data_IF_570859455058
#
_entry.id   IF_570859455058
#
_cell.length_a   1.000
_cell.length_b   1.000
_cell.length_c   1.000
_cell.angle_alpha   90.00
_cell.angle_beta   90.00
_cell.angle_gamma   90.00
#
_symmetry.space_group_name_H-M   'P 1'
#
loop_
_entity.id
_entity.type
_entity.pdbx_description
1 polymer ?
#
# COMPACT_ATOMS: atom_id res chain seq x y z
N UNK A 1 12.73 12.17 6.76
CA UNK A 1 11.80 11.12 7.15
C UNK A 1 10.33 11.62 6.86
N UNK A 2 9.10 10.53 6.54
CA UNK A 2 8.21 11.10 7.09
C UNK A 2 7.57 10.81 8.53
N UNK A 3 6.94 11.91 8.67
CA UNK A 3 6.51 12.31 9.65
C UNK A 3 4.97 11.54 10.05
N UNK A 4 4.56 11.13 11.23
CA UNK A 4 3.24 10.51 11.41
C UNK A 4 2.07 11.88 11.36
N UNK A 5 0.85 11.20 10.71
CA UNK A 5 -0.02 12.32 9.60
C UNK A 5 0.29 13.17 8.83
N UNK A 6 1.53 13.15 7.98
CA UNK A 6 2.11 13.20 6.99
C UNK A 6 1.12 12.85 5.64
N UNK A 7 0.92 13.77 4.57
CA UNK A 7 0.66 12.70 3.19
C UNK A 7 1.60 12.79 2.52
N UNK A 8 1.35 10.90 1.88
CA UNK A 8 2.25 10.33 1.37
C UNK A 8 1.50 9.92 -0.14
N UNK A 9 2.40 9.59 -1.03
CA UNK A 9 1.84 8.96 -2.28
C UNK A 9 3.10 7.57 -1.51
N UNK A 10 1.78 6.96 -2.03
CA UNK A 10 2.53 5.39 -2.23
C UNK A 10 2.55 4.92 -4.11
N UNK A 11 3.25 4.44 -4.34
CA UNK A 11 3.74 3.81 -5.85
C UNK A 11 4.11 2.31 -5.88
N UNK A 12 3.33 1.66 -6.38
CA UNK A 12 4.08 0.70 -7.39
C UNK A 12 3.92 0.46 -9.00
N UNK A 13 4.37 -0.88 -9.37
CA UNK A 13 5.01 -0.44 -11.04
C UNK A 13 2.99 -0.53 -11.45
N UNK A 14 2.19 -0.89 -10.80
CA UNK A 14 0.63 -1.02 -11.37
C UNK A 14 0.02 0.42 -10.99
N UNK A 15 0.45 1.33 -10.26
CA UNK A 15 -0.44 2.57 -10.06
C UNK A 15 -0.21 3.22 -8.69
N UNK A 16 -0.59 4.22 -8.24
CA UNK A 16 0.46 4.96 -7.38
C UNK A 16 -1.54 5.58 -6.75
N UNK A 17 -1.33 5.96 -5.15
CA UNK A 17 -2.13 6.54 -4.37
C UNK A 17 -2.12 7.27 -3.79
N UNK A 18 -2.54 8.08 -3.11
CA UNK A 18 -2.28 9.22 -1.79
C UNK A 18 -2.95 9.13 -0.68
N UNK A 19 -2.29 8.86 0.35
CA UNK A 19 -3.00 8.97 1.68
C UNK A 19 -2.04 9.64 3.21
N UNK A 20 -2.51 9.18 4.73
CA UNK A 20 -2.14 10.21 5.44
C UNK A 20 -1.11 8.58 6.18
N UNK A 21 0.20 9.04 6.31
CA UNK A 21 0.86 8.44 6.83
C UNK A 21 0.60 8.45 8.67
N UNK A 22 0.63 6.79 9.05
CA UNK A 22 0.44 6.16 10.45
C UNK A 22 2.04 6.17 11.17
N UNK A 23 2.85 6.81 11.59
CA UNK A 23 4.08 6.22 11.93
C UNK A 23 3.58 5.71 13.19
N UNK A 24 4.14 3.83 13.21
CA UNK A 24 3.86 3.41 14.45
C UNK A 24 5.01 1.94 14.78
N UNK A 25 5.58 1.87 15.55
CA UNK A 25 6.30 0.61 16.10
C UNK A 25 5.56 -0.46 15.54
N UNK A 26 4.66 -1.12 15.35
CA UNK A 26 3.42 -2.45 15.70
C UNK A 26 3.66 -2.72 14.04
N UNK A 27 4.25 -2.48 13.45
CA UNK A 27 4.81 -2.98 11.82
C UNK A 27 6.18 -3.03 11.83
N UNK A 28 6.52 -4.43 11.31
CA UNK A 28 8.27 -4.30 11.02
C UNK A 28 8.58 -3.29 10.36
N UNK A 29 9.92 -2.90 10.54
CA UNK A 29 10.72 -2.44 9.40
C UNK A 29 10.64 -2.80 8.38
N UNK A 30 10.36 -2.29 6.94
CA UNK A 30 10.74 -2.31 5.79
C UNK A 30 9.04 -2.82 5.15
N UNK A 31 8.07 -2.74 6.30
CA UNK A 31 6.51 -3.80 5.93
C UNK A 31 5.80 -2.31 6.00
N UNK A 32 4.38 -2.28 5.41
CA UNK A 32 3.17 -1.28 5.07
C UNK A 32 1.96 -1.75 5.42
N UNK A 33 1.49 -1.57 6.02
CA UNK A 33 -0.01 -1.61 6.01
C UNK A 33 -0.80 -0.43 5.14
N UNK A 34 -1.99 -1.16 4.48
CA UNK A 34 -2.70 -0.41 3.83
C UNK A 34 -4.04 -0.89 4.14
N UNK A 35 -5.19 -0.48 4.81
CA UNK A 35 -6.44 -0.68 4.59
C UNK A 35 -7.43 -0.95 3.10
N UNK A 36 -8.07 -1.49 2.56
CA UNK A 36 -8.60 -1.56 0.96
C UNK A 36 -10.07 -1.00 1.37
N UNK A 37 -10.18 -0.28 2.62
CA UNK A 37 -11.89 -0.22 2.71
C UNK A 37 -12.31 1.09 1.74
N UNK A 38 -11.04 2.25 1.73
CA UNK A 38 -11.03 3.57 1.42
C UNK A 38 -11.61 3.69 -0.35
N UNK A 39 -12.06 4.02 -1.02
CA UNK A 39 -11.98 3.58 -2.26
C UNK A 39 -11.18 5.21 -2.81
N UNK A 40 -11.14 6.08 -2.04
CA UNK A 40 -10.20 7.46 -2.37
C UNK A 40 -8.98 7.30 -2.31
N UNK A 41 -8.43 5.94 -2.14
CA UNK A 41 -7.22 5.44 -1.85
C UNK A 41 -7.22 3.93 -1.91
N UNK A 42 -7.88 3.41 -2.78
CA UNK A 42 -7.74 1.99 -3.26
C UNK A 42 -6.36 1.16 -3.12
N UNK A 43 -6.30 0.68 -2.09
CA UNK A 43 -4.78 -0.04 -1.84
C UNK A 43 -4.87 -1.14 -3.26
N UNK A 44 -6.11 -1.72 -3.72
CA UNK A 44 -5.80 -2.74 -4.76
C UNK A 44 -5.32 -1.84 -6.01
N UNK A 45 -5.31 -1.01 -6.22
CA UNK A 45 -4.79 -0.10 -7.08
C UNK A 45 -3.37 -0.58 -7.55
N UNK A 46 -2.70 -0.89 -6.31
CA UNK A 46 -1.32 -1.29 -6.47
C UNK A 46 -1.15 -2.30 -6.34
N UNK A 47 -1.39 -3.57 -6.28
CA UNK A 47 -1.79 -4.80 -6.05
C UNK A 47 -1.42 -5.74 -7.22
N UNK A 48 -0.98 -7.17 -6.82
CA UNK A 48 -1.01 -7.98 -8.03
C UNK A 48 -2.56 -8.63 -8.41
N UNK A 49 -3.44 -8.67 -9.84
CA UNK A 49 -4.14 -9.31 -10.52
C UNK A 49 -3.87 -10.73 -10.67
N UNK A 50 -3.01 -11.69 -10.51
CA UNK A 50 -2.63 -12.33 -10.34
C UNK A 50 -3.47 -13.62 -9.08
N UNK A 51 -3.90 -14.56 -9.62
CA UNK A 51 -4.58 -15.51 -9.22
C UNK A 51 -3.74 -16.91 -9.11
N UNK A 52 -3.71 -17.77 -7.67
CA UNK A 52 -3.19 -18.56 -6.98
C UNK A 52 -3.77 -19.93 -8.55
N UNK A 53 -3.48 -20.71 -9.13
CA UNK A 53 -3.53 -21.54 -10.01
C UNK A 53 -4.22 -22.40 -9.83
N UNK A 54 -4.78 -23.07 -8.43
CA UNK A 54 -5.21 -24.00 -8.04
C UNK A 54 -6.64 -23.28 -7.26
N UNK A 55 -6.34 -22.18 -6.20
CA UNK A 55 -7.56 -21.88 -5.87
C UNK A 55 -8.29 -20.64 -5.63
N UNK A 56 -7.72 -20.35 -7.16
CA UNK A 56 -8.11 -18.57 -7.73
C UNK A 56 -8.20 -17.68 -6.78
N UNK A 57 -7.39 -17.28 -5.56
CA UNK A 57 -7.40 -16.04 -4.73
C UNK A 57 -6.32 -15.37 -5.21
N UNK A 58 -6.77 -14.11 -5.01
CA UNK A 58 -6.04 -12.32 -5.27
C UNK A 58 -4.16 -13.03 -4.58
N UNK A 59 -3.12 -12.53 -4.69
CA UNK A 59 -2.21 -11.90 -4.29
C UNK A 59 -2.14 -10.91 -3.32
N UNK A 60 -2.81 -10.66 -2.39
CA UNK A 60 -3.07 -9.06 -1.66
C UNK A 60 -2.20 -9.14 -1.10
N UNK A 61 -1.44 -9.86 -0.14
CA UNK A 61 -0.63 -9.69 0.96
C UNK A 61 0.58 -9.43 0.68
N UNK A 62 0.75 -9.56 -0.87
CA UNK A 62 2.64 -8.71 -0.75
C UNK A 62 2.45 -7.81 -2.24
N UNK A 63 2.99 -6.71 -2.19
CA UNK A 63 3.46 -5.82 -2.87
C UNK A 63 4.79 -4.92 -3.08
N UNK A 64 5.57 -5.19 -3.53
CA UNK A 64 6.49 -4.33 -3.77
C UNK A 64 6.12 -2.60 -4.16
N UNK A 65 6.65 -1.55 -3.10
CA UNK A 65 6.15 -0.11 -3.29
C UNK A 65 7.17 0.94 -2.32
N UNK A 66 7.12 2.16 -3.15
CA UNK A 66 7.96 2.96 -3.09
C UNK A 66 7.23 3.96 -2.25
N UNK A 67 7.54 4.67 -1.05
CA UNK A 67 6.76 5.61 -0.42
C UNK A 67 7.75 7.06 -0.96
N UNK A 68 6.94 8.30 -0.78
CA UNK A 68 7.35 9.25 -0.89
C UNK A 68 6.54 10.64 -0.12
N UNK A 69 7.31 11.85 -0.25
CA UNK A 69 6.66 12.85 0.58
C UNK A 69 5.50 13.26 -0.43
N UNK A 70 4.16 13.28 -0.22
CA UNK A 70 2.95 13.67 -0.79
C UNK A 70 3.00 15.33 -0.98
N UNK A 71 2.68 15.72 -2.15
CA UNK A 71 3.07 17.25 -2.69
C UNK A 71 1.84 17.87 -2.38
#
# INVERSE_FOLDING_TARGET
GIKNSEQVEVSSRRGKIQLKALVTDKIKQGIVFIPFHYAEAAANVLTNPALDPVAKIPELKVCAVKIQKGG
#
